data_IF_754660755348
#
_entry.id   IF_754660755348
#
_cell.length_a   1.000
_cell.length_b   1.000
_cell.length_c   1.000
_cell.angle_alpha   90.00
_cell.angle_beta   90.00
_cell.angle_gamma   90.00
#
_symmetry.space_group_name_H-M   'P 1'
#
loop_
_entity.id
_entity.type
_entity.pdbx_description
1 polymer ?
#
# COMPACT_ATOMS: atom_id res chain seq x y z
N UNK A 1 4.89 -17.01 -2.64
CA UNK A 1 6.47 -17.08 -2.60
C UNK A 1 7.70 -17.79 -3.01
N UNK A 2 8.02 -17.20 -4.07
CA UNK A 2 8.65 -17.88 -4.93
C UNK A 2 9.68 -18.29 -4.39
N UNK A 3 10.70 -19.97 -4.66
CA UNK A 3 12.06 -20.64 -4.07
C UNK A 3 13.26 -19.33 -3.87
N UNK A 4 13.04 -19.28 -2.68
CA UNK A 4 14.84 -18.06 -2.55
C UNK A 4 14.72 -17.00 -1.65
N UNK A 5 15.69 -16.02 -1.23
CA UNK A 5 15.53 -15.35 -0.38
C UNK A 5 15.22 -13.95 -1.34
N UNK A 6 15.65 -14.20 -2.57
CA UNK A 6 15.24 -12.88 -3.40
C UNK A 6 13.70 -12.67 -3.62
N UNK A 7 13.60 -11.52 -3.27
CA UNK A 7 12.39 -10.51 -3.99
C UNK A 7 12.27 -10.62 -5.61
N UNK A 8 11.32 -10.93 -5.83
CA UNK A 8 10.43 -10.76 -7.43
C UNK A 8 9.95 -9.63 -7.79
N UNK A 9 10.15 -9.29 -8.85
CA UNK A 9 9.14 -7.66 -9.09
C UNK A 9 8.09 -7.40 -10.16
N UNK A 10 7.75 -8.59 -10.47
CA UNK A 10 7.66 -8.74 -11.75
C UNK A 10 5.72 -8.41 -12.20
N UNK A 11 5.58 -8.23 -10.93
CA UNK A 11 4.19 -7.66 -11.02
C UNK A 11 3.82 -6.42 -11.03
N UNK A 12 4.92 -5.15 -10.66
CA UNK A 12 5.48 -3.76 -10.72
C UNK A 12 4.59 -3.30 -12.70
N UNK A 13 4.44 -2.40 -12.71
CA UNK A 13 4.13 -1.77 -13.68
C UNK A 13 5.57 -1.37 -14.44
N UNK A 14 5.96 -1.23 -15.68
CA UNK A 14 7.05 -0.74 -16.44
C UNK A 14 7.59 0.81 -15.58
N UNK A 15 8.95 1.00 -15.97
CA UNK A 15 9.41 2.33 -15.34
C UNK A 15 8.60 3.53 -15.94
N UNK A 16 8.72 3.64 -17.04
CA UNK A 16 7.73 4.98 -18.33
C UNK A 16 6.33 4.90 -17.67
N UNK A 17 5.63 3.82 -17.75
CA UNK A 17 4.16 3.35 -17.27
C UNK A 17 4.36 4.22 -15.58
N UNK A 18 5.09 3.15 -14.74
CA UNK A 18 4.90 3.85 -13.42
C UNK A 18 5.35 5.66 -13.44
N UNK A 19 6.04 5.94 -14.14
CA UNK A 19 6.07 7.03 -13.83
C UNK A 19 5.41 8.39 -14.16
N UNK A 20 4.60 8.00 -15.15
CA UNK A 20 3.29 8.59 -15.54
C UNK A 20 1.76 8.60 -14.70
N UNK A 21 2.09 6.91 -13.72
CA UNK A 21 1.04 7.02 -12.92
C UNK A 21 1.63 7.85 -11.48
N UNK A 22 2.32 7.40 -10.82
CA UNK A 22 2.98 8.25 -10.15
C UNK A 22 2.62 9.70 -10.19
N UNK A 23 2.93 10.27 -11.07
CA UNK A 23 2.94 12.23 -11.56
C UNK A 23 1.08 12.06 -11.84
N UNK A 24 0.47 11.39 -12.58
CA UNK A 24 -0.84 11.11 -12.18
C UNK A 24 -1.64 11.22 -11.07
N UNK A 25 -1.43 10.15 -10.11
CA UNK A 25 -1.55 10.18 -8.96
C UNK A 25 -1.16 11.49 -7.41
N UNK A 26 -0.29 12.00 -7.69
CA UNK A 26 0.48 13.06 -6.88
C UNK A 26 -0.30 14.24 -7.01
N UNK A 27 -0.67 14.26 -8.98
CA UNK A 27 -1.74 15.57 -8.99
C UNK A 27 -2.72 15.49 -8.61
N UNK A 28 -3.66 14.68 -8.81
CA UNK A 28 -5.33 14.55 -8.45
C UNK A 28 -4.93 14.02 -6.78
N UNK A 29 -4.30 13.55 -6.40
CA UNK A 29 -4.27 14.31 -4.81
C UNK A 29 -4.12 15.63 -4.12
N UNK A 30 -3.12 15.90 -4.76
CA UNK A 30 -2.86 17.90 -4.97
C UNK A 30 -4.01 18.29 -5.36
N UNK A 31 -5.06 18.06 -6.19
CA UNK A 31 -6.03 18.36 -7.03
C UNK A 31 -7.33 18.10 -5.76
N UNK A 32 -7.60 17.31 -5.13
CA UNK A 32 -8.47 16.74 -4.04
C UNK A 32 -8.54 17.41 -2.53
N UNK A 33 -7.25 17.65 -2.13
CA UNK A 33 -6.66 18.16 -0.90
C UNK A 33 -6.45 19.79 -1.48
N UNK A 34 -5.20 19.98 -0.53
CA UNK A 34 -4.06 21.33 -0.59
C UNK A 34 -2.78 20.93 -0.84
N UNK A 35 -2.87 21.60 -2.58
CA UNK A 35 -1.68 21.26 -2.72
C UNK A 35 -0.61 21.51 -2.24
N UNK A 36 -0.69 22.77 -1.40
CA UNK A 36 0.72 22.90 -0.53
C UNK A 36 1.20 22.21 0.68
N UNK A 37 0.69 21.52 0.88
CA UNK A 37 0.49 20.54 2.01
C UNK A 37 0.64 18.84 1.32
N UNK A 38 0.95 18.63 -0.03
CA UNK A 38 1.21 17.12 -0.64
C UNK A 38 2.22 17.71 -1.41
N UNK A 39 3.23 16.94 -0.26
CA UNK A 39 4.50 16.47 -0.64
C UNK A 39 5.36 15.50 -1.54
N UNK A 40 6.03 15.20 -2.62
CA UNK A 40 6.85 14.15 -3.11
C UNK A 40 8.13 14.47 -3.24
N UNK A 41 8.78 12.96 -3.80
CA UNK A 41 10.24 13.28 -3.90
C UNK A 41 10.53 12.87 -5.06
N UNK A 42 11.53 12.47 -5.58
CA UNK A 42 11.90 11.97 -7.01
C UNK A 42 12.12 11.36 -7.22
N UNK A 43 10.93 10.71 -8.11
CA UNK A 43 11.09 9.23 -9.09
C UNK A 43 12.20 8.67 -9.51
N UNK A 44 12.11 7.60 -8.92
CA UNK A 44 13.39 6.44 -9.38
C UNK A 44 14.48 6.97 -8.75
N UNK A 45 15.01 7.67 -8.00
CA UNK A 45 16.06 8.14 -7.13
C UNK A 45 16.25 7.33 -5.90
N UNK A 46 17.57 7.31 -5.40
CA UNK A 46 17.64 6.66 -4.16
C UNK A 46 17.48 7.99 -3.67
N UNK A 47 16.67 7.80 -2.12
CA UNK A 47 16.46 8.52 -1.20
C UNK A 47 16.39 8.11 0.26
N UNK A 48 16.80 8.59 0.79
CA UNK A 48 16.99 8.25 2.16
C UNK A 48 16.05 9.73 3.03
N UNK A 49 14.69 8.85 3.21
CA UNK A 49 13.80 9.15 3.32
C UNK A 49 13.27 8.87 5.60
N UNK A 50 12.94 10.25 6.02
CA UNK A 50 12.89 10.30 7.20
C UNK A 50 11.48 9.85 7.66
N UNK A 51 10.74 9.31 8.53
CA UNK A 51 9.71 9.09 9.22
C UNK A 51 9.40 9.06 10.71
N UNK A 52 8.95 10.03 11.03
CA UNK A 52 8.39 10.25 12.20
C UNK A 52 6.95 9.62 12.63
N UNK A 53 6.33 8.63 13.43
CA UNK A 53 5.38 8.09 13.27
C UNK A 53 4.63 8.57 14.85
N UNK A 54 4.02 9.42 14.54
CA UNK A 54 3.31 9.98 15.86
C UNK A 54 2.08 8.87 16.27
N UNK A 55 2.37 7.73 17.02
CA UNK A 55 2.17 6.16 17.31
C UNK A 55 2.68 5.40 17.63
N UNK A 56 2.17 4.14 17.00
CA UNK A 56 2.39 3.39 16.00
C UNK A 56 0.88 3.13 14.77
N UNK A 57 0.69 3.59 14.17
CA UNK A 57 -0.06 3.44 13.28
C UNK A 57 -0.03 3.37 11.44
N UNK A 58 -0.55 1.72 10.76
CA UNK A 58 0.17 1.45 9.99
C UNK A 58 -0.96 0.63 9.09
N UNK A 59 -1.80 1.15 7.79
CA UNK A 59 -2.82 0.91 7.25
C UNK A 59 -2.41 0.58 6.01
N UNK A 60 -2.45 -1.06 5.18
CA UNK A 60 -2.15 -1.60 4.21
C UNK A 60 -3.70 -0.97 3.10
N UNK A 61 -3.17 -0.79 1.98
CA UNK A 61 -4.46 -0.75 1.30
C UNK A 61 -4.16 -0.79 -0.14
N UNK A 62 -5.22 -2.16 -1.23
CA UNK A 62 -4.51 -2.42 -2.03
C UNK A 62 -6.06 -2.31 -3.09
N UNK A 63 -5.88 -1.72 -3.95
CA UNK A 63 -7.03 -1.35 -4.90
C UNK A 63 -7.78 -2.67 -5.41
N UNK A 64 -6.77 -3.89 -5.55
CA UNK A 64 -7.41 -5.20 -5.97
C UNK A 64 -6.79 -6.19 -4.78
N UNK A 65 -7.48 -6.08 -3.67
CA UNK A 65 -7.37 -7.15 -2.94
C UNK A 65 -6.97 -8.56 -2.53
N UNK A 66 -6.47 -9.28 -2.63
CA UNK A 66 -6.50 -10.58 -3.19
C UNK A 66 -7.66 -11.28 -2.50
N UNK A 67 -8.32 -11.73 -3.11
CA UNK A 67 -9.81 -12.66 -2.63
C UNK A 67 -9.32 -13.27 -0.94
N UNK A 68 -10.01 -13.01 0.08
CA UNK A 68 -9.82 -13.49 0.98
C UNK A 68 -10.49 -14.72 1.26
N UNK A 69 -9.92 -15.42 1.03
CA UNK A 69 -10.24 -16.95 1.15
C UNK A 69 -10.61 -17.17 2.86
N UNK A 70 -12.28 -17.08 2.72
CA UNK A 70 -13.26 -17.10 4.52
C UNK A 70 -12.72 -18.83 5.14
N UNK A 71 -11.46 -19.06 5.21
CA UNK A 71 -11.05 -20.46 5.86
C UNK A 71 -10.83 -19.58 7.69
N UNK A 72 -11.99 -19.77 7.84
CA UNK A 72 -12.19 -19.80 9.44
C UNK A 72 -12.17 -21.42 9.83
N UNK A 73 -10.94 -21.57 10.79
CA UNK A 73 -10.91 -23.08 11.39
C UNK A 73 -11.87 -22.61 12.65
N UNK A 74 -12.78 -22.90 12.69
CA UNK A 74 -13.51 -23.54 13.79
C UNK A 74 -13.21 -22.45 15.69
N UNK A 75 -14.80 -21.84 15.65
CA UNK A 75 -14.70 -21.50 16.99
C UNK A 75 -16.03 -21.53 17.22
N UNK A 76 -17.22 -22.28 17.26
CA UNK A 76 -18.62 -21.87 17.62
C UNK A 76 -18.17 -21.43 19.05
N UNK A 77 -19.13 -20.44 18.97
CA UNK A 77 -18.95 -19.88 20.35
C UNK A 77 -20.37 -19.99 20.87
N UNK A 78 -20.78 -21.27 22.45
CA UNK A 78 -21.68 -21.70 22.74
C UNK A 78 -22.51 -20.21 23.60
N UNK A 79 -24.05 -20.26 22.66
CA UNK A 79 -24.75 -19.34 22.92
C UNK A 79 -24.79 -19.30 24.37
N UNK A 80 -25.00 -18.69 25.49
CA UNK A 80 -24.74 -18.93 27.07
C UNK A 80 -26.22 -17.89 27.10
N UNK A 81 -27.21 -18.77 27.49
CA UNK A 81 -28.75 -18.46 27.82
C UNK A 81 -28.72 -17.60 28.72
N UNK A 82 -29.23 -16.38 28.78
CA UNK A 82 -29.69 -15.76 29.90
C UNK A 82 -30.99 -14.77 29.76
#
# INVERSE_FOLDING_TARGET
>A
MNKGNKPSFHQSASGEEAKTLYQTFYRKVGALYEPDKVKDGVFAAMMDVALVNDGPVTIQIDTNPPKMDDTTPGGSVPNAAT
#
